data_IF_316226653864
#
_entry.id   IF_316226653864
#
_cell.length_a   1.000
_cell.length_b   1.000
_cell.length_c   1.000
_cell.angle_alpha   90.00
_cell.angle_beta   90.00
_cell.angle_gamma   90.00
#
_symmetry.space_group_name_H-M   'P 1'
#
loop_
_entity.id
_entity.type
_entity.pdbx_description
1 polymer ?
#
# COMPACT_ATOMS: atom_id res chain seq x y z
N UNK A 1 -21.72 -23.50 -8.78
CA UNK A 1 -22.13 -21.78 -8.37
C UNK A 1 -22.45 -22.21 -6.80
N UNK A 2 -21.86 -20.69 -6.24
CA UNK A 2 -21.97 -20.38 -4.87
C UNK A 2 -23.33 -20.58 -4.41
N UNK A 3 -23.62 -21.95 -3.63
CA UNK A 3 -24.95 -21.73 -2.82
C UNK A 3 -24.99 -21.24 -1.83
N UNK A 4 -23.85 -21.00 -1.08
CA UNK A 4 -23.82 -20.31 0.42
C UNK A 4 -24.23 -19.16 -0.02
N UNK A 5 -24.12 -18.42 -1.32
CA UNK A 5 -24.48 -16.94 -1.05
C UNK A 5 -25.63 -16.61 -1.29
N UNK A 6 -26.82 -17.65 -2.61
CA UNK A 6 -27.60 -17.89 -2.73
C UNK A 6 -28.99 -17.98 -1.93
N UNK A 7 -28.24 -18.92 -0.64
CA UNK A 7 -29.07 -19.87 0.22
C UNK A 7 -28.48 -19.59 1.62
N UNK A 8 -28.15 -18.28 2.17
CA UNK A 8 -27.38 -18.54 3.03
C UNK A 8 -28.68 -19.05 4.53
N UNK A 9 -27.00 -20.07 5.41
CA UNK A 9 -27.75 -20.59 6.63
C UNK A 9 -27.46 -19.61 7.57
N UNK A 10 -27.85 -19.82 8.98
CA UNK A 10 -27.17 -18.89 10.42
C UNK A 10 -26.33 -18.72 10.43
N UNK A 11 -25.40 -20.08 9.58
CA UNK A 11 -23.77 -20.28 10.02
C UNK A 11 -23.18 -19.94 8.79
N UNK A 12 -23.36 -19.26 7.64
CA UNK A 12 -22.57 -18.38 6.84
C UNK A 12 -22.77 -17.33 7.49
N UNK A 13 -21.48 -16.48 7.31
CA UNK A 13 -21.12 -15.36 8.00
C UNK A 13 -19.48 -14.73 6.57
N UNK A 14 -19.91 -13.66 6.75
CA UNK A 14 -18.58 -12.82 6.09
C UNK A 14 -17.33 -13.14 6.99
N UNK A 15 -16.65 -13.83 6.57
CA UNK A 15 -14.97 -14.38 6.93
C UNK A 15 -14.59 -12.68 7.60
N UNK A 16 -14.54 -12.03 6.70
CA UNK A 16 -13.93 -10.28 6.47
C UNK A 16 -13.93 -9.86 4.91
N UNK A 17 -13.73 -8.63 5.19
CA UNK A 17 -13.67 -7.46 3.69
C UNK A 17 -12.33 -7.03 3.10
N UNK A 18 -12.29 -7.00 2.28
CA UNK A 18 -10.95 -6.41 1.37
C UNK A 18 -11.10 -4.73 1.03
N UNK A 19 -10.13 -4.24 1.29
CA UNK A 19 -10.46 -2.77 1.64
C UNK A 19 -9.35 -2.11 0.83
N UNK A 20 -9.23 -1.09 0.09
CA UNK A 20 -8.38 0.01 -0.33
C UNK A 20 -8.22 0.77 0.68
N UNK A 21 -6.63 2.01 1.45
CA UNK A 21 -6.73 2.72 2.25
C UNK A 21 -7.53 3.76 1.80
N UNK A 22 -8.58 4.11 2.49
CA UNK A 22 -9.80 5.18 2.12
C UNK A 22 -8.89 6.83 2.07
N UNK A 23 -8.04 6.88 2.89
CA UNK A 23 -7.15 7.73 2.54
C UNK A 23 -6.57 8.04 1.04
N UNK A 24 -6.03 7.29 0.11
CA UNK A 24 -6.46 7.55 -1.10
C UNK A 24 -7.32 8.25 -2.18
N UNK A 25 -8.32 7.79 -1.23
CA UNK A 25 -9.89 8.29 -1.82
C UNK A 25 -9.37 10.14 -2.36
N UNK A 26 -9.65 10.71 -3.36
CA UNK A 26 -9.28 11.53 -4.07
C UNK A 26 -10.62 13.20 -3.22
N UNK A 27 -11.38 12.62 -1.73
CA UNK A 27 -12.03 13.85 -1.18
C UNK A 27 -12.22 13.60 0.08
N UNK A 28 -10.86 11.95 0.66
CA UNK A 28 -10.35 11.53 1.67
C UNK A 28 -10.83 13.11 3.06
N UNK A 29 -9.43 14.02 2.91
CA UNK A 29 -9.85 15.01 3.80
C UNK A 29 -10.38 16.23 2.95
N UNK A 30 -10.61 17.35 4.01
CA UNK A 30 -10.67 18.54 3.94
C UNK A 30 -9.85 19.08 2.68
N UNK A 31 -9.92 19.73 1.99
CA UNK A 31 -9.07 20.67 1.24
C UNK A 31 -9.53 21.65 0.41
N UNK A 32 -8.14 22.03 -0.26
CA UNK A 32 -8.43 23.24 -1.43
C UNK A 32 -7.06 22.68 -2.48
N UNK A 33 -7.54 22.23 -3.69
CA UNK A 33 -6.16 21.82 -4.43
C UNK A 33 -5.24 22.79 -4.65
N UNK A 34 -5.88 23.94 -5.19
CA UNK A 34 -5.23 25.22 -5.96
C UNK A 34 -4.30 26.03 -5.43
N UNK A 35 -4.72 25.84 -3.59
CA UNK A 35 -3.75 26.30 -2.50
C UNK A 35 -2.80 24.86 -1.71
N UNK A 36 -2.75 23.70 -2.35
CA UNK A 36 -2.34 23.06 -2.15
C UNK A 36 -2.49 22.53 -0.30
N UNK A 37 -3.74 23.14 0.50
CA UNK A 37 -4.13 23.37 1.85
C UNK A 37 -4.84 21.64 2.25
N UNK A 38 -4.11 20.94 2.59
CA UNK A 38 -5.06 19.50 2.98
C UNK A 38 -5.45 19.86 4.68
N UNK A 39 -6.77 19.52 5.21
CA UNK A 39 -6.95 19.88 6.56
C UNK A 39 -7.15 18.49 7.27
N UNK A 40 -7.09 18.15 8.28
CA UNK A 40 -7.91 16.78 9.30
C UNK A 40 -9.11 17.20 9.28
N UNK A 41 -9.67 16.17 9.82
CA UNK A 41 -11.12 16.60 10.73
C UNK A 41 -10.90 17.55 12.03
N UNK A 42 -10.18 17.08 12.55
CA UNK A 42 -9.70 18.12 13.56
C UNK A 42 -9.65 19.49 13.18
N UNK A 43 -8.57 19.38 12.19
CA UNK A 43 -7.92 21.07 11.73
C UNK A 43 -9.08 21.63 11.47
N UNK A 44 -10.29 20.93 10.36
CA UNK A 44 -10.95 21.66 10.13
C UNK A 44 -12.15 22.41 11.20
N UNK A 45 -12.53 21.59 11.89
CA UNK A 45 -13.27 21.88 12.61
C UNK A 45 -12.80 22.82 13.99
N UNK A 46 -11.31 22.96 13.65
CA UNK A 46 -10.31 24.29 14.42
C UNK A 46 -10.71 25.67 13.55
N UNK A 47 -9.83 25.35 12.33
CA UNK A 47 -9.76 26.50 11.38
C UNK A 47 -10.42 27.15 10.72
N UNK A 48 -12.22 25.79 10.71
CA UNK A 48 -13.18 26.38 9.69
C UNK A 48 -12.88 25.84 8.40
N UNK A 49 -14.05 25.72 7.35
CA UNK A 49 -13.93 25.75 6.22
C UNK A 49 -13.80 26.42 4.88
N UNK A 50 -12.94 28.16 5.64
CA UNK A 50 -12.57 29.14 4.64
C UNK A 50 -11.05 28.74 4.20
N UNK A 51 -10.47 28.52 3.34
CA UNK A 51 -8.86 28.92 2.75
C UNK A 51 -8.09 29.41 3.34
N UNK A 52 -7.13 29.41 3.99
CA UNK A 52 -6.32 30.65 4.70
C UNK A 52 -5.51 31.19 3.78
N UNK A 53 -5.27 31.21 2.36
CA UNK A 53 -4.58 31.84 1.55
C UNK A 53 -5.49 32.42 0.41
N UNK A 54 -6.27 31.85 0.16
CA UNK A 54 -7.22 32.64 -0.74
C UNK A 54 -8.31 32.86 -0.27
N UNK A 55 -9.09 32.63 0.72
CA UNK A 55 -10.42 32.78 1.04
C UNK A 55 -11.21 32.33 0.60
N UNK A 56 -11.67 31.59 -0.29
CA UNK A 56 -12.42 30.74 -1.00
C UNK A 56 -12.88 29.44 0.01
N UNK A 57 -13.96 28.95 -0.03
CA UNK A 57 -14.10 27.70 0.85
C UNK A 57 -13.63 26.28 0.30
N UNK A 58 -13.31 25.65 1.52
CA UNK A 58 -12.77 24.62 1.12
C UNK A 58 -13.90 23.06 0.51
N UNK A 59 -13.26 22.24 -0.48
CA UNK A 59 -13.94 20.91 -0.37
C UNK A 59 -14.35 20.30 0.77
N UNK A 60 -15.14 20.10 1.63
CA UNK A 60 -15.15 19.24 2.65
C UNK A 60 -14.79 17.67 1.82
N UNK A 61 -14.29 17.48 2.80
CA UNK A 61 -13.65 15.80 3.07
C UNK A 61 -14.81 14.78 3.59
N UNK A 62 -14.88 13.61 3.52
CA UNK A 62 -15.32 12.34 4.04
C UNK A 62 -15.14 12.15 5.03
N UNK A 63 -14.17 12.56 5.49
CA UNK A 63 -14.03 11.99 7.13
C UNK A 63 -14.36 13.01 8.15
N UNK A 64 -14.36 14.61 7.34
CA UNK A 64 -15.18 15.42 8.07
C UNK A 64 -16.60 15.23 8.22
N UNK A 65 -17.25 14.82 7.12
CA UNK A 65 -18.82 13.91 6.84
C UNK A 65 -19.08 12.95 8.28
N UNK A 66 -17.98 12.11 7.86
CA UNK A 66 -18.02 11.10 9.65
C UNK A 66 -17.76 11.41 10.47
N UNK A 67 -17.14 12.37 10.58
CA UNK A 67 -17.08 13.12 12.59
C UNK A 67 -18.16 13.91 12.67
N UNK A 68 -19.06 14.73 11.86
CA UNK A 68 -20.01 15.26 11.90
C UNK A 68 -21.45 14.03 12.33
N UNK A 69 -21.42 12.94 11.49
CA UNK A 69 -22.18 12.20 11.70
C UNK A 69 -22.11 10.93 13.27
N UNK A 70 -21.23 10.94 13.51
CA UNK A 70 -20.39 10.15 14.47
C UNK A 70 -20.95 9.70 15.30
N UNK A 71 -22.03 8.75 15.84
CA UNK A 71 -22.34 8.66 16.85
C UNK A 71 -21.59 8.44 18.38
N UNK A 72 -20.12 8.19 18.05
CA UNK A 72 -19.05 7.13 19.08
C UNK A 72 -17.74 8.09 18.82
N UNK A 73 -16.93 7.96 19.35
CA UNK A 73 -15.90 8.40 19.05
C UNK A 73 -15.08 6.99 18.31
N UNK A 74 -13.41 7.69 17.92
CA UNK A 74 -12.57 6.25 17.36
C UNK A 74 -12.16 5.56 18.60
N UNK A 75 -12.12 5.95 19.56
CA UNK A 75 -11.91 4.86 20.71
C UNK A 75 -12.84 4.35 21.40
N UNK A 76 -13.53 4.39 21.23
CA UNK A 76 -15.39 4.16 21.59
C UNK A 76 -15.40 2.40 20.04
N UNK A 77 -14.96 2.26 19.31
CA UNK A 77 -14.53 1.04 18.39
C UNK A 77 -13.82 0.36 18.46
N UNK A 78 -12.84 0.69 19.41
CA UNK A 78 -11.53 -0.21 19.89
C UNK A 78 -10.97 -1.08 18.68
N UNK A 79 -10.63 -0.82 17.43
CA UNK A 79 -10.12 -1.08 16.73
C UNK A 79 -8.53 -2.11 16.79
N UNK A 80 -8.53 -3.33 16.29
CA UNK A 80 -7.09 -4.05 17.00
C UNK A 80 -7.17 -5.05 15.62
N UNK A 81 -5.42 -4.78 15.62
CA UNK A 81 -5.27 -6.14 14.86
C UNK A 81 -5.39 -7.56 15.14
N UNK A 82 -6.23 -8.51 14.42
CA UNK A 82 -6.42 -9.73 14.19
C UNK A 82 -6.07 -10.78 13.43
N UNK A 83 -5.22 -12.06 13.84
CA UNK A 83 -4.72 -12.59 12.80
C UNK A 83 -6.04 -13.51 12.33
N UNK A 84 -6.00 -13.41 10.54
CA UNK A 84 -7.00 -14.02 9.93
C UNK A 84 -6.36 -15.88 10.05
N UNK A 85 -7.40 -16.63 9.38
CA UNK A 85 -7.33 -17.68 8.80
C UNK A 85 -6.83 -17.73 8.03
N UNK A 86 -5.33 -18.43 7.56
CA UNK A 86 -4.80 -18.66 5.56
C UNK A 86 -4.39 -17.18 4.91
N UNK A 87 -4.29 -16.51 5.97
CA UNK A 87 -4.02 -15.01 5.43
C UNK A 87 -2.26 -15.05 6.33
N UNK A 88 -1.24 -14.46 5.82
CA UNK A 88 0.08 -14.08 5.64
C UNK A 88 0.12 -12.22 6.43
N UNK A 89 -1.46 -11.62 6.57
CA UNK A 89 -1.20 -10.21 7.57
C UNK A 89 -2.23 -9.84 8.09
N UNK A 90 -2.33 -9.51 8.51
CA UNK A 90 -3.47 -9.38 10.08
C UNK A 90 -4.25 -8.11 9.37
N UNK A 91 -5.80 -8.50 9.69
CA UNK A 91 -6.74 -7.67 9.70
C UNK A 91 -7.39 -6.66 10.44
N UNK A 92 -8.24 -5.72 10.62
CA UNK A 92 -8.29 -5.22 11.90
C UNK A 92 -9.85 -5.41 11.99
N UNK A 93 -9.81 -5.42 13.32
CA UNK A 93 -11.65 -6.04 13.66
C UNK A 93 -12.21 -5.14 14.76
N UNK A 94 -13.37 -4.54 15.19
CA UNK A 94 -13.23 -4.22 17.06
C UNK A 94 -13.31 -5.26 17.77
N UNK A 95 -13.04 -5.00 18.74
CA UNK A 95 -13.08 -5.75 20.11
C UNK A 95 -14.88 -5.44 20.94
N UNK A 96 -15.31 -4.18 20.76
CA UNK A 96 -16.41 -4.08 21.16
C UNK A 96 -18.14 -4.44 20.26
N UNK A 97 -17.36 -4.49 18.84
CA UNK A 97 -18.33 -5.01 17.89
C UNK A 97 -17.97 -6.71 17.38
N UNK A 98 -17.54 -7.74 18.38
CA UNK A 98 -17.13 -8.83 17.37
C UNK A 98 -17.77 -9.67 16.59
N UNK A 99 -18.91 -9.29 16.43
CA UNK A 99 -20.05 -9.65 15.12
C UNK A 99 -19.88 -9.20 13.89
N UNK A 100 -18.84 -7.77 14.03
CA UNK A 100 -18.56 -7.16 12.45
C UNK A 100 -17.40 -8.12 11.73
N UNK A 101 -17.42 -8.30 10.75
CA UNK A 101 -16.61 -8.88 10.08
C UNK A 101 -15.61 -8.22 10.01
N UNK A 102 -14.11 -8.31 10.32
CA UNK A 102 -12.62 -7.70 9.82
C UNK A 102 -12.69 -7.19 8.75
N UNK A 103 -12.11 -6.31 8.39
CA UNK A 103 -11.81 -5.76 7.25
C UNK A 103 -9.76 -5.82 6.70
N UNK A 104 -9.28 -6.18 5.64
CA UNK A 104 -8.10 -5.75 5.62
C UNK A 104 -7.59 -5.05 4.37
N UNK A 105 -6.59 -4.54 4.54
CA UNK A 105 -5.99 -3.14 4.02
C UNK A 105 -5.25 -3.45 2.87
N UNK A 106 -5.33 -3.50 1.60
CA UNK A 106 -4.46 -3.94 0.37
C UNK A 106 -4.06 -2.44 0.02
N UNK A 107 -2.68 -2.48 -1.00
CA UNK A 107 -2.34 -1.59 -1.96
C UNK A 107 -2.26 -2.29 -2.91
N UNK A 108 -2.70 -2.07 -4.48
CA UNK A 108 -2.71 -2.76 -5.74
C UNK A 108 -1.15 -3.25 -5.64
N UNK A 109 -0.90 -4.76 -6.31
CA UNK A 109 0.66 -5.04 -6.56
C UNK A 109 1.41 -4.47 -7.53
N UNK A 110 0.76 -3.41 -8.39
CA UNK A 110 1.45 -2.57 -9.38
C UNK A 110 1.81 -1.61 -8.49
N UNK A 111 1.20 -1.15 -8.04
CA UNK A 111 1.89 0.33 -6.63
C UNK A 111 3.03 -0.83 -6.00
N UNK A 112 3.27 -1.59 -5.38
CA UNK A 112 4.06 -1.88 -4.62
C UNK A 112 5.30 -2.24 -5.55
N UNK A 113 5.04 -2.98 -6.93
CA UNK A 113 6.48 -3.09 -7.66
C UNK A 113 6.19 -2.06 -7.85
N UNK A 114 5.94 -0.94 -8.68
CA UNK A 114 6.33 0.84 -8.87
C UNK A 114 7.36 0.95 -7.94
N UNK A 115 6.56 1.01 -6.92
CA UNK A 115 7.38 1.34 -5.82
C UNK A 115 8.73 0.89 -5.13
N UNK A 116 8.45 -0.08 -5.39
CA UNK A 116 9.89 -1.40 -5.05
C UNK A 116 11.10 -1.11 -6.08
N UNK A 117 10.69 -0.85 -7.25
CA UNK A 117 11.96 -0.88 -8.44
C UNK A 117 11.91 0.82 -9.03
N UNK A 118 11.07 1.77 -8.03
CA UNK A 118 11.68 3.52 -8.70
C UNK A 118 10.98 3.66 -9.90
N UNK A 119 9.57 2.91 -10.49
CA UNK A 119 9.03 3.41 -11.59
C UNK A 119 7.94 3.45 -11.65
N UNK A 120 7.54 4.48 -12.70
CA UNK A 120 5.72 4.73 -12.56
C UNK A 120 5.22 3.67 -12.57
N UNK A 121 3.65 3.48 -11.98
CA UNK A 121 2.67 2.13 -11.95
C UNK A 121 2.52 1.97 -13.36
N UNK A 122 2.24 3.09 -14.60
CA UNK A 122 2.12 2.15 -15.60
C UNK A 122 3.01 2.01 -16.67
N UNK A 123 4.05 1.81 -16.52
CA UNK A 123 5.39 1.69 -17.17
C UNK A 123 5.76 0.44 -17.22
N UNK A 124 5.87 -0.44 -18.58
CA UNK A 124 5.94 -1.76 -19.51
C UNK A 124 6.78 -2.17 -18.36
N UNK A 125 7.99 -2.10 -17.65
CA UNK A 125 8.51 -2.75 -16.39
C UNK A 125 7.67 -3.23 -15.57
N UNK A 126 6.87 -2.43 -14.51
CA UNK A 126 5.89 -2.94 -13.74
C UNK A 126 5.16 -3.78 -14.20
N UNK A 127 4.23 -2.95 -15.78
CA UNK A 127 3.33 -4.77 -15.82
C UNK A 127 3.91 -6.01 -16.51
N UNK A 128 5.25 -6.23 -16.93
CA UNK A 128 6.04 -7.33 -17.18
C UNK A 128 6.22 -8.33 -15.53
N UNK A 129 6.57 -7.42 -14.63
CA UNK A 129 7.12 -8.34 -13.43
C UNK A 129 5.07 -8.56 -12.99
N UNK A 130 4.16 -7.64 -12.98
CA UNK A 130 2.79 -8.28 -12.26
C UNK A 130 2.07 -9.02 -13.07
N UNK A 131 2.19 -9.26 -14.60
CA UNK A 131 1.96 -10.10 -14.94
C UNK A 131 2.69 -11.87 -14.89
N UNK A 132 3.97 -11.70 -14.52
CA UNK A 132 5.22 -12.60 -14.49
C UNK A 132 4.61 -13.54 -12.92
N UNK A 133 4.38 -12.12 -11.99
CA UNK A 133 4.34 -12.61 -10.68
C UNK A 133 2.79 -13.79 -10.39
N UNK A 134 1.21 -12.69 -11.01
CA UNK A 134 0.32 -12.87 -10.99
C UNK A 134 0.42 -14.70 -11.59
N UNK A 135 0.84 -15.00 -12.85
CA UNK A 135 1.06 -15.87 -13.33
C UNK A 135 1.92 -17.55 -12.57
N UNK A 136 2.79 -16.73 -11.75
CA UNK A 136 3.47 -17.58 -10.84
C UNK A 136 2.77 -18.01 -9.75
N UNK A 137 2.28 -17.07 -8.99
CA UNK A 137 1.41 -16.98 -7.74
C UNK A 137 -0.17 -17.31 -7.74
N UNK A 138 -0.62 -17.24 -9.30
CA UNK A 138 -1.60 -18.08 -9.62
C UNK A 138 -2.99 -16.36 -9.51
N UNK A 139 -2.27 -15.38 -8.51
CA UNK A 139 -3.65 -14.41 -8.94
C UNK A 139 -2.60 -13.23 -7.61
N UNK A 140 -3.05 -11.78 -7.55
CA UNK A 140 -2.56 -11.03 -7.41
C UNK A 140 -3.37 -11.28 -5.57
N UNK A 141 -4.61 -11.01 -5.51
CA UNK A 141 -4.78 -11.81 -3.84
C UNK A 141 -4.05 -12.94 -3.42
N UNK A 142 -3.40 -13.75 -4.55
CA UNK A 142 -3.17 -15.27 -3.68
C UNK A 142 -1.34 -14.80 -3.65
N UNK A 143 -1.17 -13.92 -4.37
CA UNK A 143 -0.27 -13.16 -3.59
C UNK A 143 0.35 -12.46 -2.46
N UNK A 144 -0.67 -10.97 -2.47
CA UNK A 144 -0.33 -10.03 -1.47
C UNK A 144 -1.13 -10.88 0.13
N UNK A 145 -2.05 -11.85 0.02
CA UNK A 145 -2.43 -12.12 0.99
C UNK A 145 -2.15 -13.46 1.71
N UNK A 146 -1.37 -14.25 1.14
CA UNK A 146 -1.34 -15.85 1.52
C UNK A 146 0.25 -16.13 1.40
N UNK A 147 1.03 -16.26 0.09
CA UNK A 147 2.39 -16.30 -0.78
C UNK A 147 3.39 -16.17 0.36
N UNK A 148 4.15 -17.42 0.71
CA UNK A 148 5.37 -17.23 1.63
C UNK A 148 6.33 -16.04 0.87
N UNK A 149 6.96 -15.30 1.74
CA UNK A 149 7.50 -14.24 1.51
C UNK A 149 9.08 -14.65 0.94
N UNK A 150 9.98 -15.73 1.30
CA UNK A 150 10.49 -16.80 0.55
C UNK A 150 10.89 -17.12 -0.67
N UNK A 151 8.98 -17.60 -1.37
CA UNK A 151 9.32 -17.78 -2.96
C UNK A 151 8.91 -16.31 -3.40
N UNK A 152 8.04 -15.29 -2.98
CA UNK A 152 7.92 -14.25 -3.54
C UNK A 152 9.55 -13.43 -3.83
N UNK A 153 10.56 -13.57 -2.52
CA UNK A 153 12.35 -13.18 -2.61
C UNK A 153 12.78 -14.29 -3.52
N UNK A 154 12.60 -15.28 -4.01
CA UNK A 154 13.30 -15.98 -5.08
C UNK A 154 12.61 -16.00 -6.50
N UNK A 155 11.18 -15.58 -6.57
CA UNK A 155 10.91 -15.27 -8.33
C UNK A 155 11.31 -13.51 -8.21
N UNK A 156 10.69 -12.96 -7.56
CA UNK A 156 10.85 -11.13 -7.89
C UNK A 156 12.07 -10.57 -7.49
N UNK A 157 12.48 -11.03 -6.34
CA UNK A 157 14.10 -10.14 -5.76
C UNK A 157 13.79 -9.30 -4.55
N UNK A 158 14.70 -9.45 -3.64
CA UNK A 158 14.33 -8.91 -2.15
C UNK A 158 13.62 -7.57 -1.96
N UNK A 159 14.13 -6.46 -3.33
CA UNK A 159 13.38 -5.05 -3.06
C UNK A 159 11.64 -5.67 -3.09
N UNK A 160 10.93 -6.42 -3.70
CA UNK A 160 9.71 -6.72 -4.09
C UNK A 160 9.06 -7.56 -2.88
N UNK A 161 9.93 -8.35 -2.52
CA UNK A 161 9.49 -9.07 -1.13
C UNK A 161 9.72 -8.43 0.07
N UNK A 162 10.44 -7.17 0.76
CA UNK A 162 10.71 -6.29 1.23
C UNK A 162 9.60 -5.36 1.29
N UNK A 163 9.39 -5.20 0.02
CA UNK A 163 8.08 -3.97 -0.22
C UNK A 163 6.61 -4.36 0.08
N UNK A 164 6.52 -5.57 -0.13
CA UNK A 164 5.42 -6.29 0.07
C UNK A 164 4.89 -6.82 1.96
N UNK A 165 6.22 -7.53 2.37
CA UNK A 165 6.58 -7.26 3.61
C UNK A 165 6.14 -6.10 4.37
N UNK A 166 6.75 -5.02 3.94
CA UNK A 166 5.96 -3.90 4.42
C UNK A 166 4.66 -3.62 4.43
N UNK A 167 3.72 -3.73 3.50
CA UNK A 167 2.72 -3.71 2.91
C UNK A 167 1.81 -4.27 3.88
N UNK A 168 2.16 -5.50 4.06
CA UNK A 168 1.75 -7.01 5.30
C UNK A 168 1.38 -6.64 6.66
N UNK A 169 2.66 -6.25 6.72
CA UNK A 169 2.99 -5.49 8.27
C UNK A 169 2.43 -3.91 8.34
N UNK A 170 1.61 -3.34 7.34
CA UNK A 170 0.94 -2.46 7.45
C UNK A 170 1.76 -0.72 8.08
N UNK A 171 3.38 -1.36 7.66
CA UNK A 171 4.42 -0.27 7.88
C UNK A 171 4.66 0.87 6.60
N UNK A 172 3.88 1.58 6.15
CA UNK A 172 3.49 2.52 5.52
C UNK A 172 3.14 3.93 5.40
N UNK A 173 3.62 4.73 4.85
CA UNK A 173 3.43 5.96 4.96
C UNK A 173 2.35 6.50 4.03
N UNK A 174 1.57 7.23 4.51
CA UNK A 174 -0.26 7.36 3.68
C UNK A 174 -0.49 8.69 3.68
N UNK A 175 -0.61 9.36 2.62
CA UNK A 175 -0.40 10.84 2.42
C UNK A 175 -2.13 10.80 2.03
N UNK A 176 -2.96 11.60 2.52
CA UNK A 176 -4.40 11.24 2.46
C UNK A 176 -4.51 12.68 1.25
N UNK A 177 -5.68 11.95 0.67
CA UNK A 177 -5.90 12.94 -0.52
C UNK A 177 -7.20 13.90 -0.90
N UNK A 178 -7.84 14.98 -1.22
CA UNK A 178 -8.45 16.08 -0.73
C UNK A 178 -8.71 16.88 -2.11
N UNK A 179 -9.61 17.74 -2.00
CA UNK A 179 -10.72 17.91 -3.54
C UNK A 179 -9.42 17.39 -4.46
N UNK A 180 -10.32 16.38 -5.22
CA UNK A 180 -9.93 15.56 -5.95
C UNK A 180 -8.73 15.31 -6.70
N UNK A 181 -7.73 15.38 -5.51
CA UNK A 181 -6.60 14.95 -5.83
C UNK A 181 -6.21 13.72 -4.90
N UNK A 182 -5.97 12.51 -5.58
CA UNK A 182 -5.86 10.80 -4.85
C UNK A 182 -4.81 11.39 -3.96
N UNK A 183 -5.01 10.56 -3.24
CA UNK A 183 -3.95 10.14 -1.82
C UNK A 183 -3.09 9.54 -2.30
N UNK A 184 -1.63 9.21 -1.86
CA UNK A 184 -0.51 8.52 -2.13
C UNK A 184 -0.01 7.70 -1.01
N UNK A 185 -0.17 6.03 -1.26
CA UNK A 185 0.45 5.45 -0.59
C UNK A 185 2.27 5.43 -0.64
N UNK A 186 3.37 5.56 0.24
CA UNK A 186 4.37 5.63 0.15
C UNK A 186 4.96 4.01 1.41
N UNK A 187 5.30 3.24 0.27
CA UNK A 187 6.08 2.06 1.28
C UNK A 187 7.40 2.45 1.95
N UNK A 188 8.32 3.37 1.34
CA UNK A 188 9.85 3.67 2.23
C UNK A 188 9.10 5.51 2.85
N UNK A 189 9.94 5.25 4.11
CA UNK A 189 9.57 6.75 4.70
C UNK A 189 10.69 7.41 4.31
N UNK A 190 10.93 8.96 4.12
CA UNK A 190 11.94 10.10 3.81
C UNK A 190 13.41 9.32 4.65
N UNK A 191 14.59 8.89 4.18
CA UNK A 191 15.46 8.60 4.69
C UNK A 191 15.72 7.08 5.10
N UNK A 192 14.87 6.36 4.85
CA UNK A 192 14.84 4.89 3.89
C UNK A 192 16.04 4.03 3.08
N UNK A 193 15.93 5.37 1.85
CA UNK A 193 16.14 5.05 0.54
C UNK A 193 17.39 4.73 0.58
N UNK A 194 18.32 3.40 0.82
CA UNK A 194 19.33 3.36 0.61
C UNK A 194 19.57 2.01 0.18
N UNK A 195 19.12 1.16 -0.35
CA UNK A 195 19.99 -0.20 -1.17
C UNK A 195 19.85 -0.50 -2.18
N UNK A 196 19.85 0.34 -3.22
CA UNK A 196 19.39 0.19 -4.70
C UNK A 196 21.29 0.35 -5.26
N UNK A 197 22.06 -1.30 -4.64
CA UNK A 197 23.27 -1.85 -5.52
C UNK A 197 22.83 -2.30 -6.98
N UNK A 198 22.83 -1.43 -7.99
CA UNK A 198 22.29 -1.49 -9.34
C UNK A 198 24.42 -1.22 -10.10
N UNK A 199 25.18 -1.22 -8.66
CA UNK A 199 26.69 -0.71 -9.18
C UNK A 199 27.31 -2.65 -9.80
N UNK A 200 26.48 -3.99 -9.13
CA UNK A 200 27.25 -5.08 -9.11
C UNK A 200 27.04 -5.99 -10.33
N UNK A 201 26.24 -5.39 -11.51
CA UNK A 201 25.73 -6.10 -12.63
C UNK A 201 27.18 -5.83 -13.78
N UNK A 202 27.77 -3.93 -13.59
CA UNK A 202 28.35 -3.31 -14.38
C UNK A 202 30.16 -3.82 -14.68
N UNK A 203 30.52 -4.23 -14.08
CA UNK A 203 31.97 -4.33 -13.71
C UNK A 203 32.73 -5.92 -13.76
N UNK A 204 32.17 -6.84 -14.35
CA UNK A 204 32.50 -8.03 -15.18
C UNK A 204 32.20 -7.86 -16.63
N UNK A 205 32.80 -6.92 -16.99
CA UNK A 205 32.04 -6.80 -18.92
C UNK A 205 33.80 -6.37 -19.02
N UNK A 206 34.90 -5.94 -18.37
CA UNK A 206 36.10 -5.09 -18.91
C UNK A 206 36.73 -5.84 -18.09
N UNK A 207 37.65 -7.41 -18.05
CA UNK A 207 38.88 -7.42 -18.10
C UNK A 207 39.40 -7.31 -19.26
N UNK A 208 40.66 -6.22 -19.56
CA UNK A 208 41.58 -6.54 -20.42
C UNK A 208 42.77 -7.88 -20.38
N UNK A 209 42.48 -8.11 -22.05
CA UNK A 209 43.23 -9.21 -22.18
C UNK A 209 44.68 -8.73 -22.04
N UNK A 210 45.38 -10.03 -21.32
CA UNK A 210 46.55 -9.85 -20.82
C UNK A 210 47.30 -9.87 -21.77
N UNK A 211 48.34 -8.84 -21.75
CA UNK A 211 49.48 -8.67 -23.10
C UNK A 211 50.65 -9.50 -22.21
N UNK A 212 50.96 -10.96 -22.92
CA UNK A 212 52.45 -11.39 -22.26
C UNK A 212 53.46 -10.57 -22.83
N UNK A 213 54.73 -10.19 -21.52
CA UNK A 213 55.88 -9.88 -22.30
C UNK A 213 56.72 -10.97 -21.01
N UNK A 214 57.32 -11.72 -21.88
CA UNK A 214 58.73 -12.65 -21.58
C UNK A 214 59.54 -11.91 -21.20
N UNK A 215 59.64 -11.92 -19.67
CA UNK A 215 61.50 -11.41 -19.94
C UNK A 215 62.28 -12.86 -19.49
N UNK A 216 62.61 -13.56 -20.89
CA UNK A 216 63.72 -14.09 -19.84
C UNK A 216 64.86 -13.59 -20.47
N UNK A 217 65.94 -13.73 -19.15
CA UNK A 217 67.55 -14.01 -18.58
C UNK A 217 67.98 -14.27 -20.07
N UNK A 218 69.02 -13.53 -20.56
CA UNK A 218 70.13 -13.96 -20.68
C UNK A 218 71.08 -12.75 -21.48
#
# INVERSE_FOLDING_TARGET
>A
MYTAIQHPTPDNKIAYTIEFYPEEGKYHYTGHRTCNIRLSPTETKQKGTTCPVCGKPLTVGVMQRVEDLAGRSEEGIKLEKRKLEGLAMEGIGSTVFPSRPPFVMLVPLQEIIAEAIGSPVGSPKVQVQYQRLTGTFRSEFSLLLSAPLEDIRKEAGESIASALDKVRLGDIVIEPGFDGVFGKVKIWKEGDEKLFDASQQQLSMFEPFGSAQDKATH
#
